data_IF_967586552663
#
_entry.id   IF_967586552663
#
_cell.length_a   1.000
_cell.length_b   1.000
_cell.length_c   1.000
_cell.angle_alpha   90.00
_cell.angle_beta   90.00
_cell.angle_gamma   90.00
#
_symmetry.space_group_name_H-M   'P 1'
#
loop_
_entity.id
_entity.type
_entity.pdbx_description
1 polymer ?
#
# COMPACT_ATOMS: atom_id res chain seq x y z
N UNK A 1 8.64 -0.55 52.20
CA UNK A 1 9.09 -0.01 50.87
C UNK A 1 7.12 -0.08 50.27
N UNK A 2 7.32 1.01 50.35
CA UNK A 2 5.80 1.52 49.48
C UNK A 2 6.51 1.62 48.03
N UNK A 3 5.44 1.60 47.11
CA UNK A 3 5.06 2.31 45.81
C UNK A 3 3.55 2.40 46.10
N UNK A 4 3.32 4.26 45.80
CA UNK A 4 1.63 4.87 45.51
C UNK A 4 1.54 4.50 43.85
N UNK A 5 -0.05 5.35 43.76
CA UNK A 5 -0.88 4.29 42.91
C UNK A 5 -1.42 5.41 41.69
N UNK A 6 -2.17 4.76 40.75
CA UNK A 6 -2.82 6.22 40.04
C UNK A 6 -3.13 5.72 38.50
N UNK A 7 -4.37 4.60 38.29
CA UNK A 7 -5.48 5.18 37.91
C UNK A 7 -6.87 4.80 37.22
N UNK A 8 -7.73 5.33 37.72
CA UNK A 8 -9.10 4.71 37.59
C UNK A 8 -9.62 4.48 35.76
N UNK A 9 -10.28 3.90 35.24
CA UNK A 9 -10.94 3.92 34.13
C UNK A 9 -11.99 2.41 34.33
N UNK A 10 -12.85 2.71 35.04
CA UNK A 10 -13.94 1.71 34.28
C UNK A 10 -14.66 2.61 33.17
N UNK A 11 -14.91 1.91 31.88
CA UNK A 11 -16.11 1.16 31.14
C UNK A 11 -16.80 -0.04 30.86
N UNK A 12 -17.06 -0.81 31.65
CA UNK A 12 -18.66 -1.45 31.31
C UNK A 12 -18.51 -2.07 30.11
N UNK A 13 -18.86 -3.69 30.10
CA UNK A 13 -19.87 -4.59 29.56
C UNK A 13 -20.73 -4.33 28.02
N UNK A 14 -20.40 -5.20 27.26
CA UNK A 14 -21.23 -5.14 25.95
C UNK A 14 -20.87 -6.43 25.55
N UNK A 15 -21.92 -7.36 25.30
CA UNK A 15 -21.95 -9.01 24.40
C UNK A 15 -21.96 -8.93 23.27
N UNK A 16 -22.12 -10.49 22.82
CA UNK A 16 -21.52 -11.04 21.91
C UNK A 16 -22.34 -10.14 20.35
N UNK A 17 -21.76 -10.25 19.13
CA UNK A 17 -21.66 -10.37 17.94
C UNK A 17 -20.77 -10.09 17.08
N UNK A 18 -20.44 -11.57 16.85
CA UNK A 18 -19.44 -11.79 15.46
C UNK A 18 -20.63 -11.36 14.14
N UNK A 19 -19.96 -10.36 13.63
CA UNK A 19 -20.08 -9.69 12.67
C UNK A 19 -19.35 -10.79 11.64
N UNK A 20 -20.11 -11.47 10.99
CA UNK A 20 -19.89 -12.27 9.69
C UNK A 20 -18.71 -11.50 8.75
N UNK A 21 -17.61 -11.65 8.69
CA UNK A 21 -16.67 -10.96 8.37
C UNK A 21 -16.52 -11.35 6.95
N UNK A 22 -17.24 -11.19 5.98
CA UNK A 22 -17.15 -12.05 4.92
C UNK A 22 -15.98 -11.80 4.35
N UNK A 23 -15.19 -13.22 4.55
CA UNK A 23 -13.55 -12.69 4.61
C UNK A 23 -13.26 -12.20 2.80
N UNK A 24 -12.40 -11.35 3.05
CA UNK A 24 -12.59 -10.46 1.82
C UNK A 24 -11.97 -11.73 0.15
N UNK A 25 -12.28 -11.41 -0.69
CA UNK A 25 -12.08 -12.33 -2.17
C UNK A 25 -10.39 -12.59 -2.38
N UNK A 26 -9.89 -13.93 -2.49
CA UNK A 26 -8.32 -14.23 -2.04
C UNK A 26 -7.93 -12.83 -2.50
N UNK A 27 -7.22 -12.47 -0.99
CA UNK A 27 -6.84 -10.86 -1.32
C UNK A 27 -5.36 -10.72 -2.31
N UNK A 28 -5.33 -10.75 -3.51
CA UNK A 28 -4.10 -11.30 -3.71
C UNK A 28 -3.17 -9.85 -3.68
N UNK A 29 -2.41 -10.50 -2.53
CA UNK A 29 -1.39 -9.69 -2.15
C UNK A 29 -0.58 -8.94 -2.97
N UNK A 30 -0.31 -7.69 -2.94
CA UNK A 30 0.47 -6.65 -3.60
C UNK A 30 1.50 -6.71 -4.32
N UNK A 31 2.36 -6.30 -5.27
CA UNK A 31 3.21 -6.71 -6.00
C UNK A 31 4.13 -5.49 -6.04
N UNK A 32 5.31 -5.86 -5.54
CA UNK A 32 6.64 -4.96 -5.54
C UNK A 32 7.43 -4.72 -7.07
N UNK A 33 6.99 -3.73 -7.56
CA UNK A 33 8.01 -3.36 -8.66
C UNK A 33 9.02 -2.88 -8.79
N UNK A 34 10.38 -2.84 -9.36
CA UNK A 34 11.45 -1.92 -8.92
C UNK A 34 11.51 -1.68 -10.61
N UNK A 35 11.31 0.21 -10.26
CA UNK A 35 11.00 0.62 -11.45
C UNK A 35 12.94 1.37 -11.46
N UNK A 36 13.38 1.40 -12.47
CA UNK A 36 14.68 1.87 -12.84
C UNK A 36 14.30 3.04 -14.09
N UNK A 37 14.71 4.65 -13.36
CA UNK A 37 14.37 5.37 -14.53
C UNK A 37 15.71 5.90 -14.97
N UNK A 38 15.65 6.76 -16.14
CA UNK A 38 16.85 7.02 -17.33
C UNK A 38 17.57 8.00 -15.88
N UNK A 39 16.65 8.67 -15.50
CA UNK A 39 17.86 9.57 -14.70
C UNK A 39 18.79 8.78 -13.85
N UNK A 40 18.66 7.40 -13.72
CA UNK A 40 19.64 6.60 -12.69
C UNK A 40 18.91 6.37 -11.10
N UNK A 41 17.88 6.61 -10.95
CA UNK A 41 16.92 7.02 -9.55
C UNK A 41 15.85 5.37 -9.75
N UNK A 42 15.93 4.70 -8.47
CA UNK A 42 15.17 3.74 -8.36
C UNK A 42 13.98 4.24 -7.54
N UNK A 43 12.60 3.59 -8.14
CA UNK A 43 11.43 3.44 -7.73
C UNK A 43 10.80 2.45 -6.99
N UNK A 44 10.69 2.33 -5.69
CA UNK A 44 9.68 0.60 -5.41
C UNK A 44 8.10 1.32 -5.15
N UNK A 45 7.60 0.60 -6.04
CA UNK A 45 6.28 0.53 -6.11
C UNK A 45 5.41 -0.93 -5.66
N UNK A 46 4.59 -0.67 -4.62
CA UNK A 46 3.64 -1.57 -4.42
C UNK A 46 2.08 -1.25 -5.44
N UNK A 47 2.09 -2.28 -6.04
CA UNK A 47 1.03 -1.94 -7.05
C UNK A 47 -0.22 -3.59 -6.56
N UNK A 48 -1.52 -3.56 -6.89
CA UNK A 48 -2.05 -4.67 -6.88
C UNK A 48 -1.93 -5.24 -7.98
N UNK A 49 -2.44 -6.32 -8.53
CA UNK A 49 -2.24 -7.32 -9.41
C UNK A 49 -3.13 -6.48 -10.59
N UNK A 50 -4.48 -6.41 -10.40
CA UNK A 50 -4.87 -5.76 -11.20
C UNK A 50 -4.57 -4.46 -11.46
N UNK A 51 -3.45 -3.61 -11.53
CA UNK A 51 -2.79 -2.63 -11.31
C UNK A 51 -2.68 -2.36 -13.43
N UNK A 52 -3.43 -1.57 -14.11
CA UNK A 52 -2.86 -1.32 -15.28
C UNK A 52 -1.42 -0.42 -16.00
N UNK A 53 -1.09 -0.72 -16.95
CA UNK A 53 0.41 -0.16 -17.39
C UNK A 53 -0.14 1.39 -17.61
N UNK A 54 -0.79 1.90 -17.63
CA UNK A 54 -1.77 3.20 -17.76
C UNK A 54 -1.78 4.02 -16.05
N UNK A 55 -2.36 3.31 -15.22
CA UNK A 55 -2.04 3.18 -13.99
C UNK A 55 -1.09 3.72 -13.84
N UNK A 56 0.04 2.38 -13.95
CA UNK A 56 1.44 3.02 -13.23
C UNK A 56 2.10 3.98 -14.13
N UNK A 57 1.74 4.44 -15.59
CA UNK A 57 2.24 5.54 -16.19
C UNK A 57 1.51 6.50 -15.05
N UNK A 58 0.39 7.21 -14.99
CA UNK A 58 -0.10 7.76 -14.55
C UNK A 58 0.69 8.52 -13.31
N UNK A 59 0.69 7.36 -12.31
CA UNK A 59 1.73 7.27 -11.18
C UNK A 59 3.07 7.69 -11.09
N UNK A 60 3.64 7.03 -12.24
CA UNK A 60 5.02 7.87 -12.23
C UNK A 60 5.10 8.85 -12.88
N UNK A 61 4.11 9.66 -13.61
CA UNK A 61 4.11 10.83 -14.30
C UNK A 61 4.08 11.79 -12.92
N UNK A 62 3.45 11.66 -11.98
CA UNK A 62 2.92 12.31 -10.88
C UNK A 62 4.08 12.60 -10.11
N UNK A 63 4.81 11.11 -9.58
CA UNK A 63 6.06 10.94 -9.01
C UNK A 63 7.23 11.51 -9.66
N UNK A 64 7.39 11.60 -10.46
CA UNK A 64 8.68 12.22 -11.91
C UNK A 64 8.41 13.51 -11.93
N UNK A 65 7.52 14.03 -11.99
CA UNK A 65 6.64 15.28 -12.46
C UNK A 65 6.96 15.42 -14.41
N UNK A 66 7.27 14.51 -14.77
CA UNK A 66 7.17 14.47 -16.17
C UNK A 66 5.63 13.94 -17.08
N UNK A 67 5.49 14.23 -17.86
CA UNK A 67 3.96 14.71 -18.65
C UNK A 67 4.30 12.86 -19.11
N UNK A 68 3.06 12.40 -18.74
CA UNK A 68 2.52 10.78 -19.51
C UNK A 68 3.17 10.18 -20.71
N UNK A 69 2.82 11.23 -22.06
CA UNK A 69 3.20 11.12 -23.26
C UNK A 69 5.04 11.13 -23.33
N UNK A 70 6.00 11.81 -22.70
CA UNK A 70 7.29 11.42 -22.16
C UNK A 70 7.80 10.08 -21.85
N UNK A 71 6.70 9.48 -21.19
CA UNK A 71 7.15 8.06 -20.36
C UNK A 71 7.11 6.79 -21.05
N UNK A 72 8.28 6.21 -21.51
CA UNK A 72 8.45 5.22 -21.88
C UNK A 72 8.23 3.77 -20.73
N UNK A 73 7.53 2.87 -20.45
CA UNK A 73 7.58 1.82 -19.39
C UNK A 73 8.09 0.29 -20.59
N UNK A 74 9.31 -0.18 -19.78
CA UNK A 74 9.68 -1.25 -20.46
C UNK A 74 10.06 -2.25 -19.57
N UNK A 75 9.23 -3.44 -19.68
CA UNK A 75 9.19 -4.93 -18.70
C UNK A 75 10.89 -5.27 -18.98
N UNK A 76 12.14 -5.17 -17.74
CA UNK A 76 13.10 -5.90 -18.04
C UNK A 76 12.73 -7.15 -17.49
N UNK A 77 12.76 -8.32 -18.16
CA UNK A 77 13.29 -9.69 -18.01
C UNK A 77 14.29 -9.53 -17.59
N UNK A 78 14.06 -10.72 -15.75
CA UNK A 78 15.47 -10.96 -15.58
C UNK A 78 15.59 -12.37 -14.71
#
# INVERSE_FOLDING_TARGET
MEPQPGSTRSCRRGAPGGACELGPAPETAPISLAIHSTTGTRYDLSVPPDETVEGLRKRLSQRLKVPKERLALLHKDT
#
